data_IF_646164083194
#
_entry.id   IF_646164083194
#
_cell.length_a   1.000
_cell.length_b   1.000
_cell.length_c   1.000
_cell.angle_alpha   90.00
_cell.angle_beta   90.00
_cell.angle_gamma   90.00
#
_symmetry.space_group_name_H-M   'P 1'
#
loop_
_entity.id
_entity.type
_entity.pdbx_description
1 polymer ?
#
# COMPACT_ATOMS: atom_id res chain seq x y z
N UNK A 1 7.65 -3.66 9.87
CA UNK A 1 6.90 -1.91 9.66
C UNK A 1 8.09 -1.62 10.91
N UNK A 2 9.41 -0.79 10.66
CA UNK A 2 9.92 -0.36 11.55
C UNK A 2 9.34 0.97 12.08
N UNK A 3 8.31 1.21 11.76
CA UNK A 3 7.56 2.86 12.71
C UNK A 3 8.21 3.64 12.06
N UNK A 4 8.91 3.81 10.70
CA UNK A 4 9.82 5.07 10.28
C UNK A 4 10.54 5.47 10.87
N UNK A 5 11.27 4.01 11.84
CA UNK A 5 12.67 4.65 12.34
C UNK A 5 13.79 4.61 11.35
N UNK A 6 14.22 6.19 10.96
CA UNK A 6 15.30 6.32 10.00
C UNK A 6 16.70 5.33 10.28
N UNK A 7 16.97 4.82 11.72
CA UNK A 7 18.23 4.37 11.58
C UNK A 7 18.26 2.55 11.11
N UNK A 8 17.09 2.07 11.43
CA UNK A 8 16.69 1.02 11.40
C UNK A 8 16.28 0.55 9.35
N UNK A 9 15.38 1.83 9.33
CA UNK A 9 15.08 1.68 7.49
C UNK A 9 16.75 1.92 6.99
N UNK A 10 17.34 2.65 7.11
CA UNK A 10 18.89 2.74 6.64
C UNK A 10 19.42 1.38 7.22
N UNK A 11 19.77 0.70 7.95
CA UNK A 11 20.27 -0.87 8.11
C UNK A 11 19.57 -1.84 6.67
N UNK A 12 18.20 -1.29 6.53
CA UNK A 12 17.47 -2.69 5.68
C UNK A 12 18.31 -1.69 4.25
N UNK A 13 18.09 -0.51 3.85
CA UNK A 13 18.35 -0.58 2.59
C UNK A 13 19.75 -0.71 2.43
N UNK A 14 20.97 -0.35 3.47
CA UNK A 14 22.33 -1.07 2.91
C UNK A 14 22.54 -2.64 2.96
N UNK A 15 21.41 -3.47 3.13
CA UNK A 15 21.43 -4.66 3.10
C UNK A 15 20.95 -4.74 1.84
N UNK A 16 20.66 -3.91 0.50
CA UNK A 16 20.02 -3.80 -0.79
C UNK A 16 19.31 -4.95 -1.38
N UNK A 17 18.23 -4.84 -0.95
CA UNK A 17 16.97 -5.61 -1.48
C UNK A 17 16.90 -5.29 -2.26
N UNK A 18 16.58 -7.06 -3.70
CA UNK A 18 16.41 -6.66 -4.64
C UNK A 18 15.09 -5.67 -4.74
N UNK A 19 14.29 -5.77 -4.13
CA UNK A 19 12.95 -5.35 -4.44
C UNK A 19 12.38 -4.72 -2.66
N UNK A 20 12.20 -4.01 -1.83
CA UNK A 20 11.67 -3.16 -0.98
C UNK A 20 9.89 -2.94 -0.76
N UNK A 21 9.75 -4.04 -0.40
CA UNK A 21 7.87 -4.00 0.03
C UNK A 21 7.65 -3.75 1.30
N UNK A 22 6.70 -2.36 0.87
CA UNK A 22 6.06 -1.96 2.28
C UNK A 22 4.64 -1.71 1.56
N UNK A 23 3.47 -2.10 2.63
CA UNK A 23 2.89 -2.33 2.10
C UNK A 23 1.30 -1.38 2.58
N UNK A 24 1.46 -0.42 1.49
CA UNK A 24 -0.06 0.31 2.32
C UNK A 24 -1.74 -0.33 2.61
N UNK A 25 -1.53 -1.38 2.19
CA UNK A 25 -2.78 -2.17 2.22
C UNK A 25 -3.66 -1.85 1.66
N UNK A 26 -4.14 -0.11 1.95
CA UNK A 26 -6.27 0.42 1.67
C UNK A 26 -5.73 1.46 1.74
N UNK A 27 -6.96 2.28 1.72
CA UNK A 27 -7.24 3.94 1.36
C UNK A 27 -6.96 4.72 2.82
N UNK A 28 -6.56 5.66 2.98
CA UNK A 28 -6.49 6.41 3.88
C UNK A 28 -7.46 6.56 4.94
N UNK A 29 -8.72 6.73 4.56
CA UNK A 29 -9.47 6.08 5.50
C UNK A 29 -10.08 5.34 5.82
N UNK A 30 -9.81 4.41 5.48
CA UNK A 30 -10.04 2.47 5.94
C UNK A 30 -8.20 2.08 6.56
N UNK A 31 -7.76 2.40 6.48
CA UNK A 31 -6.00 2.51 7.00
C UNK A 31 -6.13 3.21 8.28
N UNK A 32 -6.79 4.05 8.66
CA UNK A 32 -7.07 5.07 9.86
C UNK A 32 -7.87 3.93 10.98
N UNK A 33 -9.05 3.14 10.34
CA UNK A 33 -9.93 2.27 11.06
C UNK A 33 -8.71 0.67 11.13
N UNK A 34 -8.27 0.77 10.64
CA UNK A 34 -8.08 -1.03 11.05
C UNK A 34 -6.26 -1.30 11.74
N UNK A 35 -5.83 0.18 11.39
CA UNK A 35 -4.24 -0.03 11.47
C UNK A 35 -4.13 1.71 12.48
N UNK A 36 -4.97 1.54 13.32
CA UNK A 36 -4.69 2.97 14.24
C UNK A 36 -3.20 3.28 15.07
N UNK A 37 -2.65 2.35 14.99
CA UNK A 37 -1.43 2.95 15.66
C UNK A 37 -0.60 3.36 14.46
N UNK A 38 -0.27 3.24 12.97
CA UNK A 38 0.32 3.71 12.57
C UNK A 38 -0.49 4.73 11.33
N UNK A 39 0.68 5.67 10.57
CA UNK A 39 0.25 6.53 9.84
C UNK A 39 0.47 6.17 8.35
N UNK A 40 -0.61 6.35 7.84
CA UNK A 40 -0.57 6.05 6.19
C UNK A 40 0.68 6.68 5.27
N UNK A 41 0.75 8.18 5.67
CA UNK A 41 1.37 9.27 4.95
C UNK A 41 3.24 8.65 5.70
N UNK A 42 3.11 8.21 6.70
CA UNK A 42 4.62 7.29 6.71
C UNK A 42 4.73 6.30 5.83
N UNK A 43 4.10 5.29 5.78
CA UNK A 43 4.25 4.77 4.60
C UNK A 43 5.02 4.65 3.31
N UNK A 44 3.97 6.41 3.02
CA UNK A 44 4.19 6.60 1.34
C UNK A 44 6.02 7.36 2.17
N UNK A 45 6.13 7.68 3.08
CA UNK A 45 7.59 8.42 3.49
C UNK A 45 8.51 7.56 3.13
N UNK A 46 8.10 6.03 3.69
CA UNK A 46 9.44 4.66 3.68
C UNK A 46 9.47 4.71 2.27
N UNK A 47 8.52 4.38 1.53
CA UNK A 47 8.48 3.96 -0.32
C UNK A 47 9.48 4.97 -0.85
N UNK A 48 9.02 6.45 -0.77
CA UNK A 48 10.08 7.78 -0.99
C UNK A 48 11.60 7.15 -0.69
N UNK A 49 11.81 6.97 0.73
CA UNK A 49 13.00 7.21 1.33
C UNK A 49 13.74 5.88 0.46
N UNK A 50 13.38 4.71 0.69
CA UNK A 50 13.69 3.38 -0.60
C UNK A 50 14.20 4.08 -1.48
N UNK A 51 13.24 4.68 -2.64
CA UNK A 51 13.48 4.86 -3.84
C UNK A 51 14.70 6.20 -3.51
N UNK A 52 14.81 6.43 -2.86
CA UNK A 52 15.97 8.01 -3.12
C UNK A 52 17.25 6.64 -2.96
N UNK A 53 17.59 6.06 -2.40
CA UNK A 53 18.36 4.76 -1.78
C UNK A 53 19.08 4.09 -3.19
N UNK A 54 17.96 4.39 -4.45
CA UNK A 54 17.73 3.50 -5.21
C UNK A 54 17.40 2.40 -5.35
N UNK A 55 16.33 1.78 -4.18
CA UNK A 55 15.71 0.58 -4.57
C UNK A 55 14.49 0.21 -5.38
N UNK A 56 13.87 -0.83 -6.05
CA UNK A 56 13.15 -0.44 -6.11
C UNK A 56 11.81 -0.95 -5.51
N UNK A 57 10.97 -0.34 -5.49
CA UNK A 57 9.58 -0.20 -4.26
C UNK A 57 8.77 -0.98 -4.88
N UNK A 58 7.95 -1.67 -3.93
CA UNK A 58 6.29 -2.10 -4.04
C UNK A 58 6.00 -2.43 -2.94
N UNK A 59 4.60 -1.89 -3.13
CA UNK A 59 2.98 -1.68 -2.43
C UNK A 59 2.17 -2.77 -2.50
N UNK A 60 1.19 -2.71 -2.07
CA UNK A 60 -0.39 -3.07 -2.88
C UNK A 60 -1.62 -3.03 -1.75
N UNK A 61 -2.30 -2.68 -2.96
CA UNK A 61 -3.86 -2.66 -2.18
C UNK A 61 -4.70 -3.83 -1.99
N UNK A 62 -5.40 -3.97 -0.80
CA UNK A 62 -6.01 -4.67 -0.73
C UNK A 62 -7.53 -4.28 -0.83
N UNK A 63 -8.45 -4.75 -1.68
CA UNK A 63 -9.90 -4.13 -1.80
C UNK A 63 -10.85 -4.97 -1.56
N UNK A 64 -12.05 -4.24 -1.16
CA UNK A 64 -13.55 -4.98 -1.09
C UNK A 64 -13.69 -4.92 0.81
N UNK A 65 -12.58 -3.65 1.46
CA UNK A 65 -13.22 -3.22 2.45
C UNK A 65 -14.18 -2.00 2.73
N UNK A 66 -14.89 -1.39 1.99
CA UNK A 66 -15.93 -0.15 1.89
C UNK A 66 -15.32 0.58 0.94
N UNK A 67 -14.17 0.96 0.49
CA UNK A 67 -13.13 2.01 0.08
C UNK A 67 -14.07 2.70 -1.41
N UNK A 68 -14.19 3.22 -1.77
CA UNK A 68 -14.37 3.73 -3.31
C UNK A 68 -13.69 3.64 -4.35
N UNK A 69 -14.27 3.77 -5.36
CA UNK A 69 -13.28 4.01 -6.86
C UNK A 69 -12.71 5.22 -6.58
N UNK A 70 -12.60 6.49 -6.47
CA UNK A 70 -12.50 7.40 -6.31
C UNK A 70 -10.85 7.52 -5.21
N UNK A 71 -11.61 6.88 -3.84
CA UNK A 71 -10.37 6.41 -2.99
C UNK A 71 -9.18 5.61 -3.25
N UNK A 72 -9.46 4.47 -4.53
CA UNK A 72 -8.86 3.48 -5.17
C UNK A 72 -7.37 4.55 -6.23
N UNK A 73 -8.02 5.37 -6.63
CA UNK A 73 -7.73 6.13 -7.51
C UNK A 73 -6.36 7.05 -7.14
N UNK A 74 -7.23 7.83 -5.98
CA UNK A 74 -6.36 8.28 -5.30
C UNK A 74 -4.66 8.19 -4.61
N UNK A 75 -5.32 6.35 -3.74
CA UNK A 75 -3.92 6.03 -3.15
C UNK A 75 -3.35 5.38 -4.40
N UNK A 76 -3.73 4.95 -5.28
CA UNK A 76 -3.05 4.85 -6.52
C UNK A 76 -1.93 6.03 -7.04
N UNK A 77 -2.51 7.21 -7.00
CA UNK A 77 -1.96 8.41 -7.20
C UNK A 77 -0.69 8.83 -6.18
N UNK A 78 -0.94 8.84 -5.10
CA UNK A 78 -0.19 8.51 -4.14
C UNK A 78 0.82 8.14 -3.95
N UNK A 79 0.61 6.91 -4.40
CA UNK A 79 2.39 5.98 -4.46
C UNK A 79 2.64 5.86 -5.26
N UNK A 80 2.40 6.73 -6.40
CA UNK A 80 3.32 7.00 -7.97
C UNK A 80 4.01 8.68 -7.34
N UNK A 81 3.53 9.46 -6.33
CA UNK A 81 3.80 10.38 -6.11
C UNK A 81 5.08 10.46 -4.94
N UNK A 82 4.84 8.93 -4.47
CA UNK A 82 5.94 9.01 -2.86
C UNK A 82 7.09 7.47 -4.31
N UNK A 83 7.05 7.71 -5.47
CA UNK A 83 8.33 6.63 -6.18
C UNK A 83 7.76 5.33 -6.27
N UNK A 84 6.91 4.71 -6.22
CA UNK A 84 6.66 3.55 -6.16
C UNK A 84 6.39 2.96 -7.34
N UNK A 85 7.27 1.80 -7.37
CA UNK A 85 7.32 1.41 -9.11
C UNK A 85 6.56 -0.34 -9.13
N UNK A 86 6.03 -0.70 -8.42
CA UNK A 86 5.32 -2.01 -8.35
C UNK A 86 3.95 -1.61 -7.04
N UNK A 87 3.31 -2.26 -8.10
CA UNK A 87 1.82 -2.58 -7.29
C UNK A 87 0.89 -3.42 -7.17
N UNK A 88 0.51 -4.28 -6.18
CA UNK A 88 -0.04 -5.40 -6.40
C UNK A 88 -1.84 -4.72 -6.11
N UNK A 89 -2.48 -5.69 -6.87
CA UNK A 89 -3.88 -5.02 -6.14
C UNK A 89 -4.77 -6.76 -6.42
N UNK A 90 -5.02 -6.62 -4.75
CA UNK A 90 -6.03 -7.86 -4.46
C UNK A 90 -7.13 -7.94 -4.00
N UNK A 91 -7.93 -9.06 -3.73
CA UNK A 91 -9.12 -9.01 -3.13
C UNK A 91 -8.74 -9.17 -1.59
N UNK A 92 -9.88 -8.28 -0.50
CA UNK A 92 -10.02 -8.75 0.87
C UNK A 92 -10.40 -9.83 0.94
N UNK A 93 -9.75 -10.70 1.65
CA UNK A 93 -10.40 -11.77 2.30
C UNK A 93 -10.46 -11.80 4.10
N UNK A 94 -11.53 -11.58 4.64
CA UNK A 94 -11.77 -11.74 6.01
C UNK A 94 -11.17 -12.78 6.67
N UNK A 95 -10.11 -13.10 7.78
CA UNK A 95 -9.33 -14.05 8.29
C UNK A 95 -10.62 -14.05 9.49
N UNK A 96 -10.98 -13.76 9.86
CA UNK A 96 -11.51 -14.20 11.40
C UNK A 96 -12.97 -13.33 11.26
N UNK A 97 -14.23 -13.59 12.48
CA UNK A 97 -15.28 -12.72 12.32
C UNK A 97 -14.71 -11.30 13.27
N UNK A 98 -13.60 -11.60 13.98
CA UNK A 98 -13.04 -10.40 14.53
C UNK A 98 -11.98 -9.46 13.47
N UNK A 99 -11.96 -9.43 12.82
CA UNK A 99 -11.59 -8.85 11.33
C UNK A 99 -12.53 -7.89 11.21
N UNK A 100 -12.39 -6.60 9.92
CA UNK A 100 -12.95 -6.19 8.88
C UNK A 100 -14.12 -6.80 8.02
N UNK A 101 -15.28 -6.66 7.97
CA UNK A 101 -15.71 -7.79 7.43
C UNK A 101 -15.66 -7.20 5.47
N UNK A 102 -15.95 -8.22 5.09
CA UNK A 102 -16.02 -7.99 3.30
C UNK A 102 -17.28 -7.10 3.03
N UNK A 103 -16.78 -5.75 2.80
CA UNK A 103 -17.88 -5.07 2.15
C UNK A 103 -18.39 -5.35 1.08
N UNK A 104 -17.28 -5.75 0.01
CA UNK A 104 -17.93 -6.07 -1.40
C UNK A 104 -16.70 -7.31 -2.28
N UNK A 105 -17.30 -7.81 -3.25
CA UNK A 105 -16.25 -9.15 -3.88
C UNK A 105 -16.01 -7.80 -5.17
N UNK A 106 -14.65 -7.45 -5.52
CA UNK A 106 -14.32 -7.05 -6.49
C UNK A 106 -14.57 -7.82 -7.79
N UNK A 107 -14.86 -7.20 -8.59
CA UNK A 107 -15.12 -8.13 -9.99
C UNK A 107 -13.88 -8.12 -10.71
N UNK A 108 -13.62 -9.27 -11.70
CA UNK A 108 -12.52 -9.01 -12.46
C UNK A 108 -12.11 -8.11 -13.44
N UNK A 109 -13.23 -7.39 -14.00
CA UNK A 109 -13.16 -6.69 -15.31
C UNK A 109 -12.42 -5.02 -14.27
N UNK A 110 -12.89 -4.76 -13.15
CA UNK A 110 -12.25 -3.70 -12.10
C UNK A 110 -10.99 -4.63 -12.05
N UNK A 111 -10.16 -4.98 -11.47
CA UNK A 111 -8.45 -5.38 -11.53
C UNK A 111 -8.08 -4.79 -12.74
N UNK A 112 -9.00 -5.13 -13.78
CA UNK A 112 -8.08 -5.09 -15.47
C UNK A 112 -8.04 -3.50 -15.28
N UNK A 113 -9.38 -2.66 -15.38
CA UNK A 113 -9.25 -1.51 -15.35
C UNK A 113 -8.49 -0.65 -14.47
N UNK A 114 -8.30 -1.19 -12.77
CA UNK A 114 -7.73 -0.52 -12.06
C UNK A 114 -6.02 -1.04 -13.10
N UNK A 115 -5.40 -1.43 -13.10
CA UNK A 115 -3.82 -1.97 -14.15
C UNK A 115 -3.80 -0.67 -14.94
N UNK A 116 -4.79 -0.72 -15.80
CA UNK A 116 -4.95 0.11 -16.89
C UNK A 116 -4.45 1.60 -16.85
N UNK A 117 -5.01 1.78 -15.23
CA UNK A 117 -4.37 3.64 -14.99
C UNK A 117 -3.20 3.67 -14.52
N UNK A 118 -2.95 2.66 -13.54
CA UNK A 118 -1.32 2.71 -14.06
C UNK A 118 -0.53 3.56 -13.33
N UNK A 119 0.91 2.79 -12.37
CA UNK A 119 1.39 4.11 -12.08
C UNK A 119 2.63 4.32 -12.95
#
# INVERSE_FOLDING_TARGET
>A
DFSGKAELLGQLFDARPEVFAHNVETVPRIFKKIRPAFRYERSLDILAMASEEGLVTKSNLILGMGETREEIEEAMHDLRENSCDLLTITQYLRPTPLHHPIDRWVKPNEFVELKAIQL
#
